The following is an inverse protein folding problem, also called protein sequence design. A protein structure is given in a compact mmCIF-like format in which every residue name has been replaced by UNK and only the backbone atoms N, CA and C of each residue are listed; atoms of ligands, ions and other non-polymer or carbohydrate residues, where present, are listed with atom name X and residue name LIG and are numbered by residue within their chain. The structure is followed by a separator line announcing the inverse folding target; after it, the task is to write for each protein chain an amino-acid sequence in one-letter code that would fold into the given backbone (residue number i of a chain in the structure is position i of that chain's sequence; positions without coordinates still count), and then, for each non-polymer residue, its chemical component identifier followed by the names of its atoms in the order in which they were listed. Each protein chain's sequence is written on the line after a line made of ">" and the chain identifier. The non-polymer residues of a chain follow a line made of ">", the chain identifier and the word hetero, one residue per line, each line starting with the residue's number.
data_IF_053545133709
#
_entry.id   IF_053545133709
#
_cell.length_a   1.000
_cell.length_b   1.000
_cell.length_c   1.000
_cell.angle_alpha   90.00
_cell.angle_beta   90.00
_cell.angle_gamma   90.00
#
_symmetry.space_group_name_H-M   'P 1'
#
loop_
_entity.id
_entity.type
_entity.pdbx_description
1 polymer ?
#
# COMPACT_ATOMS: atom_id res chain seq x y z
N UNK A 1 -90.69 19.71 -23.54
CA UNK A 1 -91.96 19.00 -24.46
C UNK A 1 -91.04 18.45 -25.61
N UNK A 2 -90.43 17.38 -25.41
CA UNK A 2 -90.83 16.18 -26.20
C UNK A 2 -90.69 16.19 -27.41
N UNK A 3 -89.89 15.70 -28.44
CA UNK A 3 -88.85 14.36 -28.25
C UNK A 3 -87.88 14.54 -29.52
N UNK A 4 -87.20 14.62 -28.97
CA UNK A 4 -85.72 14.12 -30.22
C UNK A 4 -85.22 12.76 -30.07
N UNK A 5 -84.43 12.75 -31.04
CA UNK A 5 -83.64 10.99 -30.73
C UNK A 5 -84.03 9.61 -31.01
N UNK A 6 -84.73 9.72 -32.71
CA UNK A 6 -84.99 8.38 -32.98
C UNK A 6 -84.40 8.48 -34.52
N UNK A 7 -82.50 8.96 -34.94
CA UNK A 7 -82.00 8.47 -36.00
C UNK A 7 -80.81 7.85 -36.02
N UNK A 8 -80.14 7.30 -34.66
CA UNK A 8 -78.66 7.09 -34.48
C UNK A 8 -78.20 5.83 -33.62
N UNK A 9 -78.71 4.51 -33.55
CA UNK A 9 -78.80 3.13 -33.41
C UNK A 9 -78.88 2.64 -34.39
N UNK A 10 -77.90 2.55 -35.12
CA UNK A 10 -77.54 1.27 -36.00
C UNK A 10 -75.90 0.91 -36.70
N UNK A 11 -74.90 1.79 -35.74
CA UNK A 11 -74.27 1.70 -36.38
C UNK A 11 -72.71 1.57 -35.38
N UNK A 12 -73.06 0.93 -34.42
CA UNK A 12 -71.43 0.81 -33.63
C UNK A 12 -72.27 -0.74 -33.23
N UNK A 13 -71.83 -2.04 -34.02
CA UNK A 13 -72.22 -3.58 -33.82
C UNK A 13 -71.14 -4.20 -35.11
N UNK A 14 -70.28 -3.91 -35.27
CA UNK A 14 -69.07 -4.20 -35.97
C UNK A 14 -67.47 -3.56 -34.97
N UNK A 15 -67.19 -4.59 -35.01
CA UNK A 15 -65.70 -4.49 -33.98
C UNK A 15 -65.71 -4.42 -32.95
N UNK A 16 -66.13 -5.64 -32.26
CA UNK A 16 -65.14 -5.91 -30.70
C UNK A 16 -65.02 -8.04 -31.47
N UNK A 17 -64.12 -8.11 -32.01
CA UNK A 17 -63.92 -9.16 -32.32
C UNK A 17 -62.47 -9.95 -30.88
N UNK A 18 -63.60 -10.67 -30.14
CA UNK A 18 -62.64 -11.06 -28.46
C UNK A 18 -61.65 -11.35 -28.89
N UNK A 19 -60.61 -10.60 -28.77
CA UNK A 19 -58.70 -10.77 -28.46
C UNK A 19 -59.05 -11.94 -27.56
N UNK A 20 -59.13 -13.09 -27.58
CA UNK A 20 -59.11 -14.22 -26.42
C UNK A 20 -57.71 -13.71 -25.24
N UNK A 21 -57.91 -12.43 -24.44
CA UNK A 21 -57.30 -12.50 -23.79
C UNK A 21 -57.65 -13.89 -22.74
N UNK A 22 -56.65 -14.96 -22.74
CA UNK A 22 -56.87 -15.85 -22.03
C UNK A 22 -56.56 -15.71 -20.68
N UNK A 23 -57.61 -15.29 -19.76
CA UNK A 23 -57.89 -15.18 -18.55
C UNK A 23 -57.39 -16.26 -17.52
N UNK A 24 -56.14 -16.85 -17.27
CA UNK A 24 -55.43 -17.88 -16.04
C UNK A 24 -56.90 -17.83 -15.10
N UNK A 25 -57.78 -18.87 -15.21
CA UNK A 25 -58.67 -18.64 -13.95
C UNK A 25 -57.99 -18.65 -12.69
N UNK A 26 -58.39 -18.25 -11.62
CA UNK A 26 -57.86 -18.48 -10.33
C UNK A 26 -57.66 -20.29 -9.98
N UNK A 27 -58.86 -20.78 -9.85
CA UNK A 27 -58.75 -22.38 -10.19
C UNK A 27 -57.93 -23.22 -11.07
N UNK A 28 -57.29 -22.12 -11.33
CA UNK A 28 -56.07 -23.41 -12.53
C UNK A 28 -54.79 -23.19 -12.31
N UNK A 29 -54.74 -21.88 -11.44
CA UNK A 29 -53.17 -21.31 -10.61
C UNK A 29 -53.18 -22.30 -9.03
N UNK A 30 -54.30 -22.70 -8.94
CA UNK A 30 -54.28 -23.23 -7.46
C UNK A 30 -53.82 -24.93 -7.53
N UNK A 31 -54.30 -25.17 -8.75
CA UNK A 31 -54.52 -26.75 -8.87
C UNK A 31 -52.55 -27.00 -9.34
N UNK A 32 -52.24 -25.61 -9.99
CA UNK A 32 -50.87 -25.92 -10.48
C UNK A 32 -49.63 -26.16 -9.00
N UNK A 33 -50.10 -25.14 -8.14
CA UNK A 33 -49.42 -25.01 -6.89
C UNK A 33 -49.15 -26.61 -6.48
N UNK A 34 -50.68 -26.89 -6.34
CA UNK A 34 -50.91 -28.06 -4.82
C UNK A 34 -50.36 -29.63 -5.90
N UNK A 35 -50.15 -29.54 -7.71
CA UNK A 35 -49.43 -30.28 -7.91
C UNK A 35 -47.25 -30.46 -7.40
N UNK A 36 -47.40 -28.92 -7.67
CA UNK A 36 -45.84 -28.94 -7.18
C UNK A 36 -46.01 -29.39 -5.32
N UNK A 37 -46.70 -29.17 -4.33
CA UNK A 37 -46.56 -29.12 -3.25
C UNK A 37 -46.82 -30.53 -2.96
N UNK A 38 -47.65 -31.81 -4.03
CA UNK A 38 -47.36 -33.02 -4.02
C UNK A 38 -46.34 -33.20 -4.27
N UNK A 39 -45.33 -33.21 -5.15
CA UNK A 39 -44.49 -33.74 -5.70
C UNK A 39 -43.35 -33.90 -4.27
N UNK A 40 -43.09 -32.50 -3.85
CA UNK A 40 -42.57 -32.42 -2.70
C UNK A 40 -42.34 -32.33 -1.03
N UNK A 41 -43.79 -33.33 -1.10
CA UNK A 41 -44.39 -33.30 0.10
C UNK A 41 -43.39 -34.33 1.25
N UNK A 42 -42.58 -33.90 2.33
CA UNK A 42 -41.27 -34.62 2.91
C UNK A 42 -40.28 -34.72 2.00
N UNK A 43 -39.96 -34.29 0.61
CA UNK A 43 -38.99 -34.46 -0.28
C UNK A 43 -37.91 -33.12 -0.67
N UNK A 44 -38.49 -32.34 -0.19
CA UNK A 44 -37.33 -30.94 -0.16
C UNK A 44 -36.21 -31.11 -0.02
N UNK A 45 -35.37 -31.60 0.42
CA UNK A 45 -34.15 -32.30 0.83
C UNK A 45 -33.68 -33.10 -0.12
N UNK A 46 -34.30 -33.85 -1.32
CA UNK A 46 -34.05 -34.31 -1.93
C UNK A 46 -33.52 -33.81 -3.58
N UNK A 47 -32.25 -34.10 -4.18
CA UNK A 47 -31.86 -33.35 -5.02
C UNK A 47 -33.20 -33.59 -6.48
N UNK A 48 -33.15 -32.96 -6.94
CA UNK A 48 -34.60 -33.21 -8.28
C UNK A 48 -34.06 -33.54 -9.58
N UNK A 49 -33.65 -34.83 -9.38
CA UNK A 49 -32.96 -35.46 -10.77
C UNK A 49 -33.94 -36.57 -10.39
N UNK A 50 -34.25 -37.39 -12.24
CA UNK A 50 -34.75 -38.63 -12.18
C UNK A 50 -34.37 -39.82 -12.31
N UNK A 51 -32.89 -39.53 -12.69
CA UNK A 51 -31.97 -40.43 -12.65
C UNK A 51 -30.30 -39.76 -11.68
N UNK A 52 -30.41 -40.21 -10.85
CA UNK A 52 -29.13 -40.16 -9.89
C UNK A 52 -27.89 -40.24 -10.69
N UNK A 53 -27.82 -40.89 -11.68
CA UNK A 53 -26.42 -40.99 -12.66
C UNK A 53 -25.98 -39.76 -13.41
N UNK A 54 -27.35 -38.48 -13.50
CA UNK A 54 -26.80 -37.21 -14.18
C UNK A 54 -26.51 -36.04 -12.72
N UNK A 55 -26.02 -35.44 -13.51
CA UNK A 55 -25.12 -34.50 -13.07
C UNK A 55 -26.50 -33.03 -13.17
N UNK A 56 -26.81 -32.19 -12.03
CA UNK A 56 -27.31 -31.14 -11.90
C UNK A 56 -26.70 -29.52 -12.03
N UNK A 57 -26.80 -29.03 -12.87
CA UNK A 57 -26.56 -27.83 -13.50
C UNK A 57 -27.08 -26.42 -13.05
N UNK A 58 -26.47 -25.63 -11.94
CA UNK A 58 -26.37 -24.71 -10.97
C UNK A 58 -25.94 -23.75 -11.57
N UNK A 59 -26.81 -22.83 -12.37
CA UNK A 59 -25.88 -21.57 -13.07
C UNK A 59 -26.11 -20.19 -12.09
N UNK A 60 -24.95 -19.54 -11.68
CA UNK A 60 -24.81 -18.45 -10.83
C UNK A 60 -24.60 -17.69 -11.63
N UNK A 61 -25.31 -16.00 -11.35
CA UNK A 61 -25.00 -14.41 -11.49
C UNK A 61 -24.58 -13.97 -10.99
N UNK A 62 -24.01 -12.92 -11.16
CA UNK A 62 -24.14 -11.88 -9.74
C UNK A 62 -23.57 -10.60 -10.56
N UNK A 63 -24.24 -9.99 -9.85
CA UNK A 63 -24.64 -8.32 -10.07
C UNK A 63 -23.66 -7.13 -8.62
N UNK A 64 -22.88 -6.74 -8.72
CA UNK A 64 -22.02 -5.85 -8.16
C UNK A 64 -22.84 -4.57 -7.83
N UNK A 65 -23.12 -4.30 -6.56
CA UNK A 65 -24.20 -3.41 -6.53
C UNK A 65 -22.89 -2.17 -5.78
N UNK A 66 -22.31 -2.61 -4.77
CA UNK A 66 -21.42 -1.69 -4.29
C UNK A 66 -20.03 -2.52 -3.57
N UNK A 67 -18.57 -2.00 -3.30
CA UNK A 67 -17.76 -2.17 -2.96
C UNK A 67 -17.85 -1.66 -1.53
N UNK A 68 -18.58 -2.19 -0.16
CA UNK A 68 -18.54 -1.44 0.99
C UNK A 68 -17.18 -1.13 1.40
N UNK A 69 -16.76 -1.57 1.62
CA UNK A 69 -15.29 -1.79 2.83
C UNK A 69 -14.07 -2.93 1.97
N UNK A 70 -12.81 -2.44 2.05
CA UNK A 70 -11.60 -3.57 1.83
C UNK A 70 -11.02 -3.65 3.24
N UNK A 71 -11.21 -4.16 3.88
CA UNK A 71 -9.60 -3.95 5.30
C UNK A 71 -8.53 -4.74 4.77
N UNK A 72 -7.67 -4.05 4.49
CA UNK A 72 -6.27 -4.27 4.04
C UNK A 72 -5.62 -5.19 5.13
N UNK A 73 -5.91 -4.44 6.37
CA UNK A 73 -5.36 -5.13 7.84
C UNK A 73 -5.68 -6.24 7.81
N UNK A 74 -7.10 -6.97 8.11
CA UNK A 74 -7.60 -7.79 8.17
C UNK A 74 -7.83 -9.16 7.22
N UNK A 75 -7.43 -8.65 6.40
CA UNK A 75 -7.34 -9.02 4.26
C UNK A 75 -9.13 -10.03 4.27
N UNK A 76 -10.17 -8.61 4.77
CA UNK A 76 -11.15 -8.82 4.04
C UNK A 76 -12.32 -7.55 3.56
N UNK A 77 -13.14 -7.98 2.63
CA UNK A 77 -13.82 -7.69 1.48
C UNK A 77 -15.20 -7.84 1.28
N UNK A 78 -15.59 -6.34 2.06
CA UNK A 78 -17.27 -6.45 1.74
C UNK A 78 -17.84 -6.00 0.61
N UNK A 79 -18.94 -6.63 0.18
CA UNK A 79 -19.37 -6.35 -1.16
C UNK A 79 -20.88 -6.67 -0.92
N UNK A 80 -21.47 -5.43 -1.70
CA UNK A 80 -23.51 -5.94 -1.95
C UNK A 80 -23.55 -6.51 -2.93
N UNK A 81 -24.32 -7.38 -3.65
CA UNK A 81 -24.52 -7.85 -5.03
C UNK A 81 -26.17 -8.32 -5.12
N UNK A 82 -26.52 -8.29 -6.34
CA UNK A 82 -27.81 -8.96 -6.14
C UNK A 82 -26.84 -10.25 -6.84
N UNK A 83 -27.26 -11.85 -6.08
CA UNK A 83 -26.93 -12.72 -6.91
C UNK A 83 -28.25 -13.36 -7.20
N UNK A 84 -28.05 -14.25 -8.30
CA UNK A 84 -28.60 -15.12 -9.16
C UNK A 84 -28.63 -16.53 -8.91
N UNK A 85 -29.75 -17.13 -9.48
CA UNK A 85 -28.84 -18.64 -9.50
C UNK A 85 -30.32 -19.14 -10.38
N UNK A 86 -30.15 -20.30 -11.05
CA UNK A 86 -30.74 -20.68 -11.93
C UNK A 86 -30.39 -22.12 -12.10
N UNK A 87 -31.38 -23.66 -11.86
CA UNK A 87 -31.76 -24.85 -12.04
C UNK A 87 -32.85 -25.48 -12.66
N UNK A 88 -32.94 -26.23 -13.08
CA UNK A 88 -34.03 -26.97 -13.62
C UNK A 88 -34.71 -28.07 -12.49
N UNK A 89 -35.87 -28.47 -12.08
CA UNK A 89 -36.62 -29.19 -11.52
C UNK A 89 -37.13 -30.16 -12.62
N UNK A 90 -36.49 -31.15 -12.66
CA UNK A 90 -36.19 -32.05 -13.76
C UNK A 90 -37.63 -33.39 -13.46
N UNK A 91 -37.90 -33.04 -12.20
CA UNK A 91 -39.12 -34.39 -11.59
C UNK A 91 -40.28 -33.33 -12.49
N UNK A 92 -40.59 -32.30 -11.76
CA UNK A 92 -41.92 -31.88 -12.17
C UNK A 92 -41.74 -31.67 -13.67
N UNK A 93 -40.73 -30.89 -14.12
CA UNK A 93 -40.87 -30.89 -15.84
C UNK A 93 -41.20 -32.45 -16.71
N UNK A 94 -40.28 -33.32 -16.29
CA UNK A 94 -41.11 -34.62 -16.77
C UNK A 94 -42.31 -35.26 -16.67
N UNK A 95 -42.88 -34.48 -15.33
CA UNK A 95 -44.05 -35.07 -14.93
C UNK A 95 -45.26 -34.32 -15.67
N UNK A 96 -45.26 -33.38 -15.48
CA UNK A 96 -45.65 -31.89 -16.02
C UNK A 96 -46.08 -31.06 -16.80
N UNK A 97 -44.81 -30.66 -17.04
CA UNK A 97 -44.19 -29.84 -17.80
C UNK A 97 -44.63 -29.24 -19.36
N UNK A 98 -44.50 -30.46 -20.02
CA UNK A 98 -45.06 -30.67 -21.53
C UNK A 98 -46.80 -30.80 -21.59
N UNK A 99 -47.41 -30.51 -19.94
CA UNK A 99 -48.82 -30.52 -20.56
C UNK A 99 -49.40 -29.04 -20.16
N UNK A 100 -48.38 -28.79 -18.99
CA UNK A 100 -48.08 -27.03 -18.40
C UNK A 100 -48.77 -26.03 -19.00
N UNK A 101 -49.06 -25.12 -18.40
CA UNK A 101 -49.11 -24.00 -19.36
C UNK A 101 -47.92 -22.80 -19.10
N UNK A 102 -48.10 -22.09 -20.18
CA UNK A 102 -46.52 -21.21 -20.65
C UNK A 102 -46.86 -20.23 -19.94
N UNK A 103 -46.68 -20.69 -18.14
CA UNK A 103 -46.74 -19.07 -17.30
C UNK A 103 -45.98 -19.53 -15.95
N UNK A 104 -45.44 -18.33 -15.70
CA UNK A 104 -44.68 -19.01 -13.79
C UNK A 104 -45.47 -18.97 -13.17
N UNK A 105 -44.64 -19.17 -12.15
CA UNK A 105 -45.61 -19.10 -10.35
C UNK A 105 -44.14 -18.79 -9.64
N UNK A 106 -44.39 -17.88 -8.49
CA UNK A 106 -43.62 -17.84 -7.27
C UNK A 106 -43.84 -18.78 -5.82
N UNK A 107 -43.07 -19.35 -5.49
CA UNK A 107 -43.27 -20.59 -4.33
C UNK A 107 -42.03 -20.08 -3.59
N UNK A 108 -42.25 -20.46 -1.92
CA UNK A 108 -41.31 -20.34 -1.01
C UNK A 108 -40.43 -21.37 -1.21
N UNK A 109 -39.22 -20.71 -1.29
CA UNK A 109 -37.60 -21.88 -0.96
C UNK A 109 -37.68 -22.93 -0.33
N UNK A 110 -38.78 -22.32 1.17
CA UNK A 110 -38.66 -24.00 1.76
C UNK A 110 -40.05 -24.85 1.48
N UNK A 111 -40.81 -24.99 0.76
CA UNK A 111 -41.75 -25.50 -0.28
C UNK A 111 -41.27 -26.55 -1.52
N UNK A 112 -39.88 -26.22 -1.89
CA UNK A 112 -39.01 -27.10 -2.95
C UNK A 112 -37.24 -27.54 -2.84
N UNK A 113 -36.86 -27.70 -3.38
CA UNK A 113 -35.70 -28.18 -3.28
C UNK A 113 -34.96 -27.05 -3.72
N UNK A 114 -33.87 -26.68 -3.13
CA UNK A 114 -32.71 -25.35 -3.03
C UNK A 114 -31.34 -25.69 -3.08
N UNK A 115 -30.13 -25.32 -3.98
CA UNK A 115 -28.99 -25.57 -3.96
C UNK A 115 -28.55 -25.51 -2.83
N UNK A 116 -27.86 -26.31 -2.10
CA UNK A 116 -27.30 -26.00 -0.49
C UNK A 116 -25.78 -25.24 -1.01
N UNK A 117 -25.49 -24.33 -1.14
CA UNK A 117 -24.67 -23.29 -1.73
C UNK A 117 -23.94 -22.40 -0.26
N UNK A 118 -22.14 -22.68 -0.63
CA UNK A 118 -21.72 -21.83 0.90
C UNK A 118 -20.71 -20.91 0.16
N UNK A 119 -19.79 -19.99 0.70
CA UNK A 119 -18.89 -19.25 0.44
C UNK A 119 -17.68 -19.66 1.13
N UNK A 120 -16.83 -20.60 0.34
CA UNK A 120 -15.70 -21.28 0.60
C UNK A 120 -14.74 -20.37 1.55
N UNK A 121 -14.71 -19.34 1.37
CA UNK A 121 -13.99 -17.96 1.42
C UNK A 121 -14.11 -17.16 2.60
N UNK A 122 -15.28 -17.47 3.31
CA UNK A 122 -15.99 -16.68 4.31
C UNK A 122 -15.13 -16.03 5.21
N UNK A 123 -15.45 -14.74 5.26
CA UNK A 123 -14.55 -14.17 6.94
C UNK A 123 -15.69 -13.90 8.01
N UNK A 124 -16.79 -14.18 7.80
CA UNK A 124 -17.90 -13.84 8.46
C UNK A 124 -18.80 -15.22 9.07
N UNK A 125 -19.53 -15.20 10.10
CA UNK A 125 -20.89 -16.42 10.22
C UNK A 125 -21.25 -16.95 8.90
N UNK A 126 -20.91 -18.01 8.60
CA UNK A 126 -21.55 -18.81 7.05
C UNK A 126 -23.02 -19.22 7.36
N UNK A 127 -24.01 -18.06 6.80
CA UNK A 127 -25.30 -18.29 6.79
C UNK A 127 -25.45 -19.05 5.47
N UNK A 128 -26.49 -19.08 5.14
CA UNK A 128 -27.09 -20.14 4.48
C UNK A 128 -27.42 -19.08 3.07
N UNK A 129 -26.63 -19.10 1.98
CA UNK A 129 -27.23 -18.18 0.75
C UNK A 129 -28.69 -18.13 0.25
N UNK A 130 -29.37 -19.36 0.30
CA UNK A 130 -30.71 -19.29 0.19
C UNK A 130 -31.45 -19.21 1.26
N UNK A 131 -32.14 -18.32 2.00
CA UNK A 131 -33.04 -18.71 2.98
C UNK A 131 -34.56 -19.63 3.29
N UNK A 132 -35.10 -20.09 3.53
CA UNK A 132 -36.34 -20.94 3.67
C UNK A 132 -37.06 -19.48 3.39
N UNK A 133 -37.46 -17.96 3.84
CA UNK A 133 -38.17 -17.04 3.44
C UNK A 133 -38.29 -16.71 2.41
N UNK A 134 -37.30 -17.08 1.52
CA UNK A 134 -36.63 -16.34 -0.07
C UNK A 134 -37.54 -17.00 -0.48
N UNK A 135 -38.13 -16.48 -2.08
CA UNK A 135 -38.96 -16.33 -2.96
C UNK A 135 -38.29 -17.23 -4.17
N UNK A 136 -38.64 -17.90 -4.96
CA UNK A 136 -38.28 -18.77 -6.00
C UNK A 136 -39.19 -18.34 -7.57
N UNK A 137 -38.94 -18.11 -8.26
CA UNK A 137 -40.01 -18.30 -9.76
C UNK A 137 -39.69 -19.48 -9.98
N UNK A 138 -40.96 -20.02 -10.54
CA UNK A 138 -40.68 -21.35 -11.78
C UNK A 138 -41.63 -21.01 -12.75
N UNK A 139 -40.81 -21.54 -14.01
CA UNK A 139 -41.32 -21.70 -14.92
C UNK A 139 -42.10 -22.82 -15.17
N UNK A 140 -44.03 -22.87 -14.98
CA UNK A 140 -43.90 -24.46 -15.37
C UNK A 140 -43.96 -25.32 -16.60
N UNK A 141 -43.65 -24.50 -17.54
CA UNK A 141 -43.59 -25.17 -18.90
C UNK A 141 -41.72 -26.29 -19.29
N UNK A 142 -41.01 -25.58 -18.68
CA UNK A 142 -39.81 -25.57 -18.41
C UNK A 142 -39.02 -26.55 -17.63
N UNK A 143 -39.79 -26.11 -16.19
CA UNK A 143 -39.39 -26.41 -15.04
C UNK A 143 -38.19 -25.94 -14.50
N UNK A 144 -38.16 -24.55 -14.67
CA UNK A 144 -36.76 -23.78 -14.78
C UNK A 144 -36.76 -23.10 -13.49
N UNK A 145 -36.16 -23.43 -12.51
CA UNK A 145 -36.22 -22.41 -10.95
C UNK A 145 -35.47 -21.21 -11.35
N UNK A 146 -35.85 -19.96 -11.29
CA UNK A 146 -34.62 -18.82 -10.99
C UNK A 146 -35.23 -17.93 -9.78
N UNK A 147 -34.03 -18.15 -8.95
CA UNK A 147 -34.16 -17.56 -7.51
C UNK A 147 -32.62 -15.84 -7.67
N UNK A 148 -33.13 -15.22 -6.83
CA UNK A 148 -32.67 -13.46 -7.09
C UNK A 148 -32.70 -12.88 -5.80
N UNK A 149 -31.69 -12.57 -5.08
CA UNK A 149 -31.80 -11.85 -3.53
C UNK A 149 -30.78 -11.20 -3.57
N UNK A 150 -31.18 -9.83 -2.80
CA UNK A 150 -29.77 -9.27 -2.68
C UNK A 150 -28.89 -9.60 -1.34
N UNK A 151 -27.75 -9.83 -1.71
CA UNK A 151 -26.69 -10.61 -0.90
C UNK A 151 -25.81 -9.93 -0.06
N UNK A 152 -25.50 -9.39 1.09
CA UNK A 152 -24.13 -8.90 1.63
C UNK A 152 -22.92 -10.13 1.55
N UNK A 153 -21.79 -9.75 1.26
CA UNK A 153 -20.82 -11.01 0.98
C UNK A 153 -19.52 -10.59 1.57
N UNK A 154 -19.10 -11.31 2.49
CA UNK A 154 -17.87 -10.77 3.29
C UNK A 154 -16.92 -11.89 2.82
N UNK A 155 -16.17 -11.80 2.43
CA UNK A 155 -14.96 -12.49 1.70
C UNK A 155 -13.56 -12.27 1.90
N UNK A 156 -12.78 -13.17 2.74
CA UNK A 156 -10.84 -13.44 3.07
C UNK A 156 -10.55 -13.18 1.75
N UNK A 157 -9.78 -12.35 1.87
CA UNK A 157 -8.57 -12.20 0.75
C UNK A 157 -7.22 -11.49 1.19
N UNK A 158 -6.43 -12.06 0.16
CA UNK A 158 -4.68 -11.53 0.83
C UNK A 158 -4.32 -10.51 0.10
N UNK A 159 -4.21 -9.18 0.94
CA UNK A 159 -3.76 -8.38 0.32
C UNK A 159 -2.74 -7.84 -0.29
N UNK A 160 -2.21 -7.37 -1.04
CA UNK A 160 -0.83 -7.37 -1.39
C UNK A 160 -0.14 -5.75 -1.78
N UNK A 161 0.20 -5.22 -0.56
CA UNK A 161 0.99 -3.64 -0.23
C UNK A 161 2.26 -3.12 -0.60
N UNK A 162 2.60 -4.43 -1.43
CA UNK A 162 4.41 -4.07 -1.78
C UNK A 162 4.18 -2.26 -2.34
N UNK A 163 3.48 -2.24 -2.83
CA UNK A 163 3.46 -0.96 -4.15
C UNK A 163 2.87 -0.29 -3.46
N UNK A 164 2.01 0.04 -2.26
CA UNK A 164 1.63 0.94 -1.15
C UNK A 164 2.17 2.45 -1.56
N UNK A 165 1.07 3.47 -1.88
CA UNK A 165 -0.48 3.56 -1.69
C UNK A 165 -0.55 3.15 -3.41
N UNK A 166 0.19 2.97 -3.61
CA UNK A 166 -0.43 2.38 -5.30
C UNK A 166 -0.48 1.17 -5.63
N UNK A 167 -1.13 0.51 -4.63
CA UNK A 167 -1.49 -1.05 -4.71
C UNK A 167 -2.80 -1.64 -5.43
N UNK A 168 -2.82 -2.46 -6.22
CA UNK A 168 -3.86 -3.29 -7.15
C UNK A 168 -4.04 -4.96 -5.89
N UNK A 169 -5.13 -5.22 -5.83
CA UNK A 169 -5.83 -6.63 -4.71
C UNK A 169 -6.52 -6.91 -5.90
N UNK A 170 -6.28 -8.12 -5.83
CA UNK A 170 -6.83 -9.56 -6.71
C UNK A 170 -7.49 -10.39 -5.48
N UNK A 171 -9.40 -10.13 -5.33
CA UNK A 171 -9.65 -10.88 -4.21
C UNK A 171 -11.10 -11.35 -5.15
N UNK A 172 -10.79 -12.74 -4.45
CA UNK A 172 -12.24 -13.88 -5.44
C UNK A 172 -13.12 -14.10 -4.09
N UNK A 173 -14.35 -13.97 -4.60
CA UNK A 173 -15.62 -15.17 -3.89
C UNK A 173 -16.13 -16.65 -4.46
N UNK A 174 -15.61 -17.41 -3.62
CA UNK A 174 -15.93 -18.69 -4.10
C UNK A 174 -16.83 -19.55 -3.38
N UNK A 175 -17.80 -19.59 -4.54
CA UNK A 175 -19.07 -20.56 -4.18
C UNK A 175 -18.94 -22.22 -4.31
N UNK A 176 -19.45 -22.92 -3.21
CA UNK A 176 -19.36 -24.42 -3.84
C UNK A 176 -20.32 -25.13 -2.74
N UNK A 177 -21.05 -26.07 -3.68
CA UNK A 177 -21.97 -27.10 -2.42
C UNK A 177 -21.60 -27.81 -1.60
N UNK A 178 -22.06 -27.40 -0.43
CA UNK A 178 -22.13 -27.72 0.84
C UNK A 178 -22.12 -29.45 0.67
N UNK A 179 -23.29 -30.18 0.38
CA UNK A 179 -23.89 -31.04 0.31
C UNK A 179 -23.12 -32.15 -0.80
N UNK A 180 -23.09 -31.66 -1.55
CA UNK A 180 -22.85 -32.47 -2.95
C UNK A 180 -21.64 -32.47 -3.78
N UNK A 181 -21.15 -33.26 -4.50
CA UNK A 181 -19.25 -33.24 -5.48
C UNK A 181 -19.59 -33.08 -6.58
N UNK A 182 -19.11 -33.06 -7.30
CA UNK A 182 -18.73 -32.44 -8.98
C UNK A 182 -19.74 -33.54 -9.52
N UNK A 183 -19.62 -34.82 -9.37
CA UNK A 183 -20.05 -35.63 -10.23
C UNK A 183 -21.90 -35.05 -9.98
N UNK A 184 -22.59 -34.89 -8.70
CA UNK A 184 -23.64 -34.88 -8.59
C UNK A 184 -24.17 -32.99 -8.72
N UNK A 185 -23.53 -32.50 -8.51
CA UNK A 185 -23.85 -30.85 -8.51
C UNK A 185 -22.85 -29.92 -9.33
N UNK A 186 -22.94 -29.76 -10.38
CA UNK A 186 -21.81 -28.69 -11.44
C UNK A 186 -22.42 -27.36 -11.15
N UNK A 187 -21.63 -26.57 -10.81
CA UNK A 187 -21.65 -25.24 -10.52
C UNK A 187 -20.78 -24.57 -11.75
N UNK A 188 -21.92 -23.64 -12.50
CA UNK A 188 -21.76 -22.39 -14.17
C UNK A 188 -21.71 -21.39 -13.51
N UNK A 189 -21.54 -20.19 -14.14
CA UNK A 189 -20.99 -18.82 -13.77
C UNK A 189 -21.68 -18.27 -15.18
N UNK A 190 -22.76 -17.57 -15.36
CA UNK A 190 -23.76 -17.08 -15.86
C UNK A 190 -23.68 -15.75 -16.58
N UNK A 191 -23.20 -15.15 -15.51
CA UNK A 191 -22.90 -13.66 -15.77
C UNK A 191 -22.06 -12.76 -14.49
N UNK A 192 -21.20 -11.99 -14.76
CA UNK A 192 -20.46 -11.19 -13.85
C UNK A 192 -20.82 -9.81 -14.42
N UNK A 193 -21.46 -8.87 -13.87
CA UNK A 193 -21.73 -7.23 -14.17
C UNK A 193 -21.75 -6.53 -13.34
N UNK A 194 -21.67 -5.31 -13.42
CA UNK A 194 -21.84 -4.28 -12.36
C UNK A 194 -22.62 -2.85 -13.27
N UNK A 195 -23.39 -3.29 -14.23
CA UNK A 195 -24.18 -1.94 -14.73
C UNK A 195 -25.09 -0.96 -13.54
N UNK A 196 -25.55 -1.87 -12.13
CA UNK A 196 -26.16 -0.50 -11.09
C UNK A 196 -24.66 -0.47 -9.99
N UNK A 197 -23.56 -0.50 -10.82
CA UNK A 197 -22.62 -0.65 -9.22
C UNK A 197 -22.72 0.94 -9.15
N UNK A 198 -22.36 1.28 -7.57
CA UNK A 198 -21.80 2.44 -7.05
C UNK A 198 -20.49 2.63 -6.96
N UNK A 199 -19.62 3.68 -7.32
CA UNK A 199 -18.65 3.96 -6.81
C UNK A 199 -17.78 4.11 -5.50
N UNK A 200 -16.65 3.14 -5.32
CA UNK A 200 -16.60 3.70 -3.79
C UNK A 200 -15.42 4.60 -3.87
N UNK A 201 -15.28 5.64 -3.49
CA UNK A 201 -14.76 6.84 -2.29
C UNK A 201 -12.25 6.75 -2.46
N UNK A 202 -12.64 5.26 -2.27
CA UNK A 202 -11.10 4.85 -1.42
C UNK A 202 -10.93 3.91 -2.44
N UNK A 203 -11.55 3.62 -3.40
CA UNK A 203 -11.23 2.12 -4.40
C UNK A 203 -12.31 2.38 -5.74
N UNK A 204 -10.62 2.04 -6.86
CA UNK A 204 -11.66 1.64 -8.13
C UNK A 204 -11.50 0.17 -8.27
N UNK A 205 -12.63 -0.21 -9.17
CA UNK A 205 -13.18 -1.71 -9.16
C UNK A 205 -12.64 -1.72 -10.89
N UNK A 206 -11.22 -2.17 -11.46
CA UNK A 206 -10.40 -1.78 -12.34
C UNK A 206 -10.99 -3.26 -13.26
N UNK A 207 -10.95 -4.77 -12.61
CA UNK A 207 -11.84 -5.58 -13.70
C UNK A 207 -11.89 -6.65 -12.90
N UNK A 208 -13.20 -7.53 -13.93
CA UNK A 208 -14.23 -8.85 -13.01
C UNK A 208 -13.37 -9.63 -13.98
N UNK A 209 -13.76 -10.75 -13.15
CA UNK A 209 -13.63 -12.02 -14.03
C UNK A 209 -14.26 -13.30 -12.89
N UNK A 210 -14.51 -14.23 -14.09
CA UNK A 210 -15.51 -15.66 -13.12
C UNK A 210 -14.56 -16.36 -13.63
N UNK A 211 -14.65 -17.57 -13.28
CA UNK A 211 -14.06 -19.14 -13.29
C UNK A 211 -14.67 -19.97 -12.58
N UNK A 212 -14.91 -21.32 -13.07
CA UNK A 212 -15.68 -22.34 -13.25
C UNK A 212 -14.50 -23.50 -12.85
N UNK A 213 -14.21 -24.40 -11.60
CA UNK A 213 -13.31 -24.97 -11.19
C UNK A 213 -13.18 -26.22 -10.98
N UNK A 214 -13.42 -27.61 -10.82
CA UNK A 214 -13.56 -28.35 -10.25
C UNK A 214 -11.98 -28.69 -9.66
N UNK A 215 -12.26 -28.91 -8.71
CA UNK A 215 -10.79 -28.89 -7.12
C UNK A 215 -11.86 -29.84 -6.25
N UNK A 216 -10.61 -30.93 -5.78
CA UNK A 216 -11.16 -31.52 -4.39
C UNK A 216 -12.55 -32.28 -4.85
N UNK A 217 -13.19 -32.63 -5.93
CA UNK A 217 -13.94 -33.38 -6.61
C UNK A 217 -15.23 -32.49 -5.94
N UNK A 218 -14.87 -31.24 -5.78
CA UNK A 218 -16.03 -30.31 -5.80
C UNK A 218 -15.80 -29.36 -6.85
N UNK A 219 -17.38 -29.12 -7.10
CA UNK A 219 -17.57 -27.84 -8.44
C UNK A 219 -17.60 -26.80 -7.83
N UNK A 220 -17.02 -25.49 -8.10
CA UNK A 220 -16.66 -23.98 -7.85
C UNK A 220 -16.62 -23.31 -8.46
N UNK A 221 -17.01 -21.94 -8.02
CA UNK A 221 -17.69 -21.08 -8.83
C UNK A 221 -17.22 -19.86 -8.40
N UNK A 222 -15.94 -19.15 -8.77
CA UNK A 222 -15.06 -17.99 -9.10
C UNK A 222 -15.33 -17.01 -9.19
N UNK A 223 -15.95 -15.78 -8.42
CA UNK A 223 -16.18 -14.02 -8.96
C UNK A 223 -14.95 -13.35 -8.82
N UNK A 224 -14.15 -13.29 -9.58
CA UNK A 224 -12.80 -11.81 -9.27
C UNK A 224 -12.89 -10.64 -9.31
N UNK A 225 -12.82 -9.63 -8.11
CA UNK A 225 -12.50 -8.78 -8.91
C UNK A 225 -11.34 -8.04 -8.33
N UNK A 226 -10.75 -7.44 -9.45
CA UNK A 226 -9.42 -6.10 -9.35
C UNK A 226 -9.52 -5.27 -8.62
N UNK A 227 -9.14 -4.61 -7.42
CA UNK A 227 -9.43 -3.44 -7.58
C UNK A 227 -8.00 -2.16 -6.95
N UNK A 228 -8.29 -0.98 -7.51
CA UNK A 228 -7.17 -0.46 -7.13
C UNK A 228 -7.59 0.64 -6.57
N UNK A 229 -6.17 1.00 -5.42
CA UNK A 229 -6.60 2.33 -4.43
C UNK A 229 -6.42 3.62 -5.12
N UNK A 230 -7.46 4.19 -4.19
CA UNK A 230 -7.74 5.69 -4.73
C UNK A 230 -6.32 6.51 -4.20
N UNK A 231 -4.76 6.42 -4.31
CA UNK A 231 -3.97 7.17 -4.24
C UNK A 231 -3.48 9.02 -3.72
N UNK A 232 -4.23 9.49 -4.22
CA UNK A 232 -3.83 11.10 -4.31
C UNK A 232 -3.95 11.69 -2.98
N UNK A 233 -4.93 10.85 -1.98
CA UNK A 233 -4.67 11.57 -0.77
C UNK A 233 -3.81 11.33 0.14
N UNK A 234 -3.23 9.50 0.14
CA UNK A 234 -1.57 9.43 0.49
C UNK A 234 -0.97 10.20 -0.14
N UNK A 235 -0.86 10.74 -1.58
CA UNK A 235 0.74 11.06 -1.77
C UNK A 235 0.58 12.82 -1.41
N UNK A 236 -0.68 13.29 -0.90
CA UNK A 236 -0.74 15.18 -0.46
C UNK A 236 -0.32 14.79 0.57
N UNK A 237 -0.82 14.01 1.58
CA UNK A 237 -0.69 13.88 3.40
C UNK A 237 0.22 13.18 3.83
N UNK A 238 0.92 12.15 3.12
CA UNK A 238 2.20 11.41 3.21
C UNK A 238 3.28 11.43 2.73
N UNK A 239 3.31 11.05 1.33
CA UNK A 239 4.59 11.22 1.10
C UNK A 239 5.00 12.84 0.48
N UNK A 240 4.22 13.67 0.31
CA UNK A 240 4.58 15.33 -0.18
C UNK A 240 5.27 15.57 1.45
N UNK A 241 5.05 15.05 2.66
CA UNK A 241 5.27 15.68 3.61
C UNK A 241 6.62 15.01 3.91
N UNK A 242 6.59 13.86 3.88
CA UNK A 242 8.29 12.79 3.79
C UNK A 242 9.30 13.71 3.25
N UNK A 243 8.74 13.53 1.95
CA UNK A 243 9.83 14.51 0.86
C UNK A 243 10.08 15.72 1.47
N UNK A 244 9.47 16.49 1.83
CA UNK A 244 9.71 17.99 2.79
C UNK A 244 11.25 17.94 3.78
N UNK A 245 10.43 16.94 4.65
CA UNK A 245 10.85 16.59 6.25
C UNK A 245 12.50 16.13 5.50
N UNK A 246 12.64 14.98 4.51
CA UNK A 246 14.00 14.40 4.42
C UNK A 246 15.17 15.98 3.58
N UNK A 247 14.28 16.34 2.44
CA UNK A 247 15.03 17.88 2.07
C UNK A 247 15.59 18.74 3.76
N UNK A 248 14.64 19.05 4.29
CA UNK A 248 15.06 19.62 5.81
C UNK A 248 16.09 18.84 6.68
N UNK A 249 15.79 17.35 6.85
CA UNK A 249 16.93 16.87 7.79
C UNK A 249 18.34 17.09 6.98
N UNK A 250 19.01 17.56 6.13
CA UNK A 250 20.28 17.67 5.17
C UNK A 250 20.06 18.85 5.91
N UNK A 251 19.74 20.33 5.97
CA UNK A 251 19.71 21.50 5.72
C UNK A 251 20.38 21.59 7.51
N UNK A 252 20.37 20.76 8.85
CA UNK A 252 21.13 20.84 9.70
C UNK A 252 22.84 21.16 9.83
N UNK A 253 23.23 20.57 8.19
CA UNK A 253 24.47 21.09 7.98
C UNK A 253 24.94 22.55 7.67
N UNK A 254 24.03 22.94 7.11
CA UNK A 254 23.97 24.85 7.14
C UNK A 254 24.00 25.40 8.21
N UNK A 255 23.42 24.91 9.13
CA UNK A 255 22.94 25.56 10.31
C UNK A 255 24.12 25.87 10.98
N UNK A 256 24.75 26.95 11.38
CA UNK A 256 25.62 27.53 12.08
C UNK A 256 26.29 26.71 13.74
N UNK A 257 26.86 26.32 13.87
CA UNK A 257 27.91 25.37 14.96
C UNK A 257 27.20 25.80 16.63
N UNK A 258 27.94 27.29 16.10
CA UNK A 258 27.92 28.12 17.64
C UNK A 258 26.18 28.26 18.19
N UNK A 259 24.85 27.95 17.28
CA UNK A 259 23.65 27.37 17.62
C UNK A 259 23.59 26.74 18.30
N UNK A 260 22.55 26.48 19.54
CA UNK A 260 22.95 25.69 20.40
C UNK A 260 21.12 24.69 19.87
N UNK A 261 20.60 25.56 18.75
CA UNK A 261 19.08 25.27 18.22
C UNK A 261 19.57 23.69 17.01
N UNK A 262 20.87 23.55 16.26
CA UNK A 262 21.40 22.58 15.63
C UNK A 262 21.10 21.43 16.03
N UNK A 263 21.23 20.41 17.53
CA UNK A 263 21.11 19.50 17.92
C UNK A 263 19.61 19.51 18.27
N UNK A 264 18.61 20.24 18.93
CA UNK A 264 17.33 20.08 18.92
C UNK A 264 16.61 20.26 17.44
N UNK A 265 16.56 20.76 16.21
CA UNK A 265 16.62 20.47 14.79
C UNK A 265 17.10 19.58 14.29
N UNK A 266 17.91 18.63 14.84
CA UNK A 266 17.80 17.79 14.32
C UNK A 266 17.51 16.25 14.70
N UNK A 267 17.41 16.67 16.55
CA UNK A 267 16.57 15.42 17.13
C UNK A 267 14.80 15.59 16.91
N UNK A 268 14.38 16.25 16.54
CA UNK A 268 12.75 17.39 15.64
C UNK A 268 12.70 16.17 14.66
N UNK A 269 13.80 16.54 13.68
CA UNK A 269 13.54 15.64 12.56
C UNK A 269 13.53 14.55 12.35
N UNK A 270 14.25 14.06 13.12
CA UNK A 270 14.24 12.30 13.39
C UNK A 270 13.15 12.06 14.32
N UNK A 271 12.91 12.97 15.43
CA UNK A 271 11.47 12.27 15.72
C UNK A 271 10.33 12.03 15.11
N UNK A 272 10.19 13.80 14.35
CA UNK A 272 9.27 13.70 12.77
C UNK A 272 8.75 12.59 11.85
N UNK A 273 10.08 11.89 11.62
CA UNK A 273 10.83 10.52 10.51
C UNK A 273 9.89 9.13 11.52
N UNK A 274 9.91 8.88 13.13
CA UNK A 274 9.61 8.09 13.62
C UNK A 274 8.23 8.06 14.10
N UNK A 275 6.97 9.50 13.59
CA UNK A 275 5.83 9.51 13.88
C UNK A 275 5.20 9.23 12.52
N UNK A 276 5.87 9.42 11.39
CA UNK A 276 5.43 9.10 9.84
C UNK A 276 5.55 7.82 10.06
N UNK A 277 6.61 7.49 10.11
CA UNK A 277 6.98 5.38 10.19
C UNK A 277 5.91 5.01 10.76
N UNK A 278 5.77 5.50 12.00
CA UNK A 278 4.46 4.57 13.10
C UNK A 278 3.23 4.86 12.29
N UNK A 279 3.21 5.82 12.06
CA UNK A 279 1.71 6.64 11.33
C UNK A 279 1.86 5.12 9.71
N UNK A 280 2.44 5.06 8.97
CA UNK A 280 2.08 3.96 8.13
C UNK A 280 1.82 2.88 8.17
N UNK A 281 2.63 2.19 9.30
CA UNK A 281 2.84 1.00 9.70
C UNK A 281 1.94 0.65 10.34
N UNK A 282 1.19 1.56 11.24
CA UNK A 282 -0.10 1.15 12.04
C UNK A 282 -1.22 0.80 10.84
N UNK A 283 -0.95 1.36 9.85
CA UNK A 283 -2.20 1.62 8.36
C UNK A 283 -2.33 0.46 7.63
N UNK A 284 -0.80 -0.14 7.46
CA UNK A 284 -0.71 -1.80 7.13
C UNK A 284 -0.72 -2.73 7.51
N UNK A 285 -0.96 -3.81 7.17
CA UNK A 285 -1.67 -5.19 7.64
C UNK A 285 0.18 -5.83 8.35
N UNK A 286 -0.24 -6.15 9.49
CA UNK A 286 0.46 -6.77 10.10
C UNK A 286 1.48 -8.14 10.01
N UNK A 287 1.40 -8.17 8.72
CA UNK A 287 1.79 -9.23 7.76
C UNK A 287 3.14 -9.41 8.03
N UNK A 288 4.46 -10.14 8.01
CA UNK A 288 5.70 -10.30 7.66
C UNK A 288 6.32 -9.99 6.46
N UNK A 289 5.34 -10.33 5.54
CA UNK A 289 5.09 -10.54 4.12
C UNK A 289 4.08 -10.38 2.99
N UNK A 290 4.11 -9.99 1.87
CA UNK A 290 5.34 -8.23 1.58
C UNK A 290 5.03 -6.96 2.20
N UNK A 291 6.13 -6.58 2.34
CA UNK A 291 6.50 -5.58 3.10
C UNK A 291 6.23 -4.30 1.95
N UNK A 292 5.91 -3.37 2.41
CA UNK A 292 5.43 -2.51 1.46
C UNK A 292 6.91 -1.72 1.14
N UNK A 293 7.13 -0.98 -0.33
CA UNK A 293 8.19 -0.49 -0.58
C UNK A 293 8.63 0.96 -0.03
N UNK A 294 7.46 1.68 0.23
CA UNK A 294 7.61 2.47 0.97
C UNK A 294 7.84 2.56 2.70
N UNK A 295 7.44 1.87 3.43
CA UNK A 295 8.72 1.21 4.95
C UNK A 295 9.46 1.12 4.39
N UNK A 296 10.15 0.33 3.59
CA UNK A 296 11.44 0.45 3.08
C UNK A 296 12.46 1.52 2.85
N UNK A 297 11.31 2.44 2.33
CA UNK A 297 12.10 3.67 2.03
C UNK A 297 11.85 4.83 3.22
N UNK A 298 10.87 5.02 4.00
CA UNK A 298 11.30 5.52 5.39
C UNK A 298 11.91 4.99 6.18
N UNK A 299 11.79 3.42 6.41
CA UNK A 299 13.36 3.15 7.50
C UNK A 299 14.52 3.75 6.93
N UNK A 300 15.06 3.72 5.73
CA UNK A 300 16.28 4.20 5.09
C UNK A 300 16.37 5.81 5.73
N UNK A 301 15.47 6.64 5.55
CA UNK A 301 16.00 7.79 5.48
C UNK A 301 15.62 7.73 7.38
N UNK A 302 14.99 7.05 8.34
CA UNK A 302 15.03 7.50 9.47
C UNK A 302 16.57 7.28 9.97
N UNK A 303 17.36 5.78 9.00
CA UNK A 303 18.10 5.50 9.78
C UNK A 303 19.48 6.19 9.21
N UNK A 304 18.67 7.16 8.32
CA UNK A 304 20.11 8.25 7.78
C UNK A 304 19.79 9.52 8.79
N UNK A 305 18.48 9.79 9.14
CA UNK A 305 18.23 10.59 10.09
C UNK A 305 18.98 10.66 11.37
N UNK A 306 18.99 9.50 11.64
CA UNK A 306 19.80 8.56 12.90
C UNK A 306 21.06 8.77 13.37
N UNK A 307 21.74 8.51 11.80
CA UNK A 307 23.03 8.66 11.89
C UNK A 307 23.37 10.61 11.88
N UNK A 308 22.64 11.27 11.17
CA UNK A 308 22.93 13.00 10.78
C UNK A 308 22.94 13.28 12.17
N UNK A 309 21.60 12.30 13.31
CA UNK A 309 21.47 13.05 14.51
C UNK A 309 22.85 12.62 15.50
N UNK A 310 23.22 11.89 15.54
CA UNK A 310 24.33 10.80 16.00
C UNK A 310 25.63 11.96 15.55
N UNK A 311 26.04 12.22 14.19
CA UNK A 311 26.67 13.04 13.78
C UNK A 311 27.02 14.32 14.45
N UNK A 312 25.84 14.98 14.45
CA UNK A 312 25.70 16.69 14.87
C UNK A 312 26.02 16.38 16.39
N UNK A 313 25.78 15.61 16.81
CA UNK A 313 25.62 15.38 18.34
C UNK A 313 27.40 15.23 18.86
N UNK A 314 28.09 14.20 18.44
CA UNK A 314 29.49 14.20 18.03
C UNK A 314 30.43 15.45 17.93
N UNK A 315 29.95 16.60 16.53
CA UNK A 315 30.79 17.48 16.10
C UNK A 315 30.64 18.79 17.12
N UNK A 316 29.30 18.48 18.30
CA UNK A 316 29.02 19.70 19.33
C UNK A 316 29.55 18.96 20.53
N UNK A 317 30.04 17.94 20.66
CA UNK A 317 30.49 17.51 21.99
C UNK A 317 31.98 18.06 21.74
N UNK A 318 32.37 18.36 20.59
CA UNK A 318 34.24 17.82 20.28
C UNK A 318 34.32 19.43 20.35
N UNK A 319 33.34 20.46 19.76
CA UNK A 319 33.42 21.91 20.31
C UNK A 319 33.34 22.11 21.89
N UNK A 320 32.32 21.44 21.97
CA UNK A 320 32.57 22.18 24.09
C UNK A 320 33.64 21.46 24.30
N UNK A 321 34.43 20.65 24.42
CA UNK A 321 35.67 19.78 24.82
C UNK A 321 36.91 20.37 24.10
N UNK A 322 36.85 21.11 22.61
CA UNK A 322 37.90 22.19 22.65
C UNK A 322 37.57 24.01 23.40
N UNK A 323 36.53 24.28 23.44
CA UNK A 323 36.57 25.30 24.42
C UNK A 323 36.54 25.07 25.68
N UNK A 324 35.93 24.12 26.63
CA UNK A 324 36.57 23.65 27.72
C UNK A 324 37.83 23.70 28.35
N UNK A 325 38.94 23.11 26.99
CA UNK A 325 40.43 22.60 27.34
C UNK A 325 41.05 24.47 27.12
N UNK A 326 40.49 25.22 26.16
CA UNK A 326 40.80 26.67 26.04
C UNK A 326 40.77 27.29 27.18
N UNK A 327 39.91 27.41 28.06
CA UNK A 327 39.44 27.93 29.23
C UNK A 327 40.17 27.38 30.57
N UNK A 328 40.79 26.49 30.48
CA UNK A 328 41.89 25.63 31.18
C UNK A 328 42.87 25.80 30.91
N UNK A 329 43.51 25.87 29.47
CA UNK A 329 44.60 26.56 29.26
C UNK A 329 45.01 28.67 29.59
N UNK A 330 43.90 28.99 29.18
CA UNK A 330 43.95 30.36 29.84
C UNK A 330 44.33 31.06 31.32
N UNK A 331 42.94 29.90 31.79
CA UNK A 331 42.90 30.07 33.40
C UNK A 331 44.56 30.14 34.04
N UNK A 332 45.32 28.79 33.50
CA UNK A 332 47.25 28.47 33.43
C UNK A 332 47.82 29.66 33.53
N UNK A 333 47.20 30.30 32.11
CA UNK A 333 48.18 31.17 31.92
C UNK A 333 48.18 32.46 32.94
N UNK A 334 47.16 32.58 33.30
CA UNK A 334 46.80 34.05 34.09
C UNK A 334 47.48 33.44 35.34
N UNK A 335 47.84 32.22 35.68
CA UNK A 335 47.97 32.26 36.97
C UNK A 335 49.74 31.70 37.08
N UNK A 336 50.00 31.57 35.95
CA UNK A 336 51.18 31.63 35.53
C UNK A 336 52.20 33.27 35.39
N UNK A 337 50.90 34.04 35.11
CA UNK A 337 51.22 35.63 34.93
C UNK A 337 51.32 35.92 36.15
N UNK A 338 50.25 35.57 37.32
CA UNK A 338 50.49 36.42 38.39
C UNK A 338 51.78 35.97 39.41
N UNK A 339 51.71 34.34 39.10
CA UNK A 339 52.85 33.59 39.80
C UNK A 339 53.94 34.63 39.10
N UNK A 340 54.38 35.04 38.00
CA UNK A 340 55.83 35.23 37.66
C UNK A 340 55.73 37.29 37.97
N UNK A 341 55.23 37.52 38.08
CA UNK A 341 54.68 39.17 38.68
C UNK A 341 55.31 38.94 40.58
N UNK A 342 54.71 37.87 40.97
CA UNK A 342 55.03 37.54 42.72
C UNK A 342 56.83 37.48 42.58
N UNK A 343 57.30 36.91 41.64
CA UNK A 343 58.97 36.48 41.94
C UNK A 343 59.64 37.33 40.98
N UNK A 344 59.15 38.28 40.62
CA UNK A 344 59.74 39.95 39.82
C UNK A 344 59.81 41.06 41.51
N UNK A 345 59.16 40.63 42.42
CA UNK A 345 59.00 41.35 43.71
C UNK A 345 60.00 41.13 44.66
N UNK A 346 60.48 39.27 44.28
CA UNK A 346 61.18 38.54 45.04
C UNK A 346 62.41 39.10 44.23
N UNK A 347 63.23 39.09 43.35
CA UNK A 347 64.37 39.25 42.76
C UNK A 347 65.21 40.71 42.66
N UNK A 348 64.26 41.85 43.58
CA UNK A 348 64.96 42.86 42.94
C UNK A 348 65.78 42.84 44.78
N UNK A 349 66.67 42.20 45.10
CA UNK A 349 68.15 42.21 45.90
C UNK A 349 68.76 41.32 45.30
N UNK A 350 69.63 41.63 44.75
CA UNK A 350 71.40 41.15 44.57
C UNK A 350 71.63 42.02 42.83
N UNK A 351 72.88 42.54 43.39
CA UNK A 351 73.43 43.03 41.76
C UNK A 351 74.42 42.29 40.60
N UNK A 352 74.44 42.76 39.88
CA UNK A 352 75.77 42.74 39.42
C UNK A 352 76.38 41.59 37.97
N UNK A 353 76.99 42.46 36.63
CA UNK A 353 77.92 41.84 35.97
C UNK A 353 77.46 40.91 34.93
N UNK A 354 77.92 41.34 33.89
CA UNK A 354 78.94 40.38 32.63
C UNK A 354 78.53 40.41 31.36
N UNK A 355 78.08 40.67 30.41
CA UNK A 355 79.97 40.14 29.24
C UNK A 355 78.59 39.39 28.63
N UNK A 356 78.52 40.42 27.35
CA UNK A 356 78.65 39.95 25.57
C UNK A 356 78.77 38.60 25.02
N UNK A 357 78.20 38.83 23.57
CA UNK A 357 78.00 38.37 22.53
C UNK A 357 76.88 37.25 22.26
N UNK A 358 76.42 37.64 20.81
CA UNK A 358 75.43 37.04 19.61
C UNK A 358 75.86 35.57 19.48
N UNK A 359 74.80 34.60 19.24
CA UNK A 359 75.00 33.88 17.91
C UNK A 359 73.16 33.21 17.64
N UNK A 360 72.73 33.36 16.45
CA UNK A 360 72.05 32.87 15.80
C UNK A 360 72.15 31.38 15.94
N UNK A 361 70.78 30.53 16.38
CA UNK A 361 70.65 28.97 15.93
C UNK A 361 69.62 28.71 15.71
N UNK A 362 68.78 28.80 14.69
CA UNK A 362 68.99 27.60 13.82
C UNK A 362 68.06 26.69 14.10
N UNK A 363 66.88 27.03 14.11
CA UNK A 363 65.59 26.21 13.30
C UNK A 363 65.82 25.04 12.37
N UNK A 364 65.92 24.19 12.66
CA UNK A 364 66.04 22.78 11.52
C UNK A 364 64.58 22.57 11.40
N UNK A 365 64.65 22.54 10.23
CA UNK A 365 62.89 21.61 9.70
C UNK A 365 63.47 20.02 9.64
N UNK A 366 62.23 19.53 10.33
CA UNK A 366 62.41 17.78 10.24
C UNK A 366 61.02 18.00 9.40
N UNK A 367 61.45 18.04 7.98
CA UNK A 367 60.51 17.08 7.52
C UNK A 367 61.15 17.27 5.58
N UNK A 368 61.35 15.92 4.91
CA UNK A 368 62.12 15.83 4.14
C UNK A 368 60.78 15.77 2.56
N UNK A 369 59.54 16.04 2.77
CA UNK A 369 58.25 16.48 1.70
C UNK A 369 58.71 17.35 0.97
N UNK A 370 59.66 17.96 0.93
CA UNK A 370 59.54 19.45 0.23
C UNK A 370 60.99 19.77 -1.38
N UNK A 371 61.15 18.80 -1.47
CA UNK A 371 61.76 18.53 -3.20
C UNK A 371 60.94 18.88 -4.19
N UNK A 372 60.70 19.46 -4.92
CA UNK A 372 60.09 19.45 -5.88
C UNK A 372 61.14 18.90 -7.42
N UNK A 373 61.01 17.50 -7.14
CA UNK A 373 61.96 16.97 -8.91
C UNK A 373 60.93 16.70 -9.40
N UNK A 374 61.42 17.69 -10.82
CA UNK A 374 61.54 17.35 -11.73
C UNK A 374 60.97 16.23 -12.50
N UNK A 375 60.06 16.11 -13.74
CA UNK A 375 59.95 14.85 -14.82
C UNK A 375 61.44 14.20 -15.51
N UNK A 376 60.93 12.92 -15.32
CA UNK A 376 61.33 12.11 -16.71
C UNK A 376 60.45 10.86 -16.77
N UNK A 377 60.30 11.21 -18.04
CA UNK A 377 58.98 9.67 -18.94
C UNK A 377 59.77 8.19 -18.85
N UNK A 378 59.51 7.44 -18.16
CA UNK A 378 59.31 5.79 -19.15
C UNK A 378 57.54 5.62 -19.24
N UNK A 379 57.34 5.63 -20.34
CA UNK A 379 56.25 4.92 -21.36
C UNK A 379 56.54 3.49 -21.45
N UNK A 380 54.88 2.82 -21.09
CA UNK A 380 54.50 1.69 -22.07
C UNK A 380 53.78 0.22 -20.64
N UNK A 381 52.65 0.62 -21.43
CA UNK A 381 51.73 -1.08 -21.05
C UNK A 381 50.99 -1.46 -20.23
N UNK A 382 49.41 -1.07 -20.95
CA UNK A 382 49.06 -1.65 -20.08
C UNK A 382 47.49 -1.59 -18.94
N UNK A 383 46.98 -0.85 -19.64
CA UNK A 383 45.37 -0.92 -18.82
C UNK A 383 44.42 -2.06 -18.62
N UNK A 384 44.19 -2.41 -17.18
CA UNK A 384 42.68 -2.08 -17.74
C UNK A 384 41.91 -2.15 -16.07
N UNK A 385 41.45 -1.09 -16.02
CA UNK A 385 41.26 -0.29 -14.70
C UNK A 385 39.91 0.69 -15.43
N UNK A 386 38.96 0.57 -14.81
CA UNK A 386 37.52 1.85 -15.42
C UNK A 386 37.85 3.25 -14.69
N UNK A 387 37.98 4.89 -15.71
CA UNK A 387 38.43 5.84 -14.88
C UNK A 387 37.27 6.13 -13.77
N UNK A 388 37.58 6.38 -12.72
CA UNK A 388 36.55 6.61 -11.53
C UNK A 388 35.43 8.03 -11.92
N UNK A 389 34.48 8.59 -11.77
CA UNK A 389 33.82 9.37 -12.21
C UNK A 389 34.10 11.11 -11.58
N UNK A 390 34.10 11.60 -12.23
CA UNK A 390 34.78 13.15 -12.34
C UNK A 390 34.47 13.56 -10.16
N UNK A 391 33.84 13.13 -9.71
CA UNK A 391 33.34 13.40 -8.08
C UNK A 391 34.44 12.62 -7.22
N UNK A 392 34.75 11.72 -7.39
CA UNK A 392 35.58 10.41 -6.68
C UNK A 392 37.32 11.00 -7.30
N UNK A 393 37.44 11.98 -8.32
CA UNK A 393 38.74 12.52 -8.50
C UNK A 393 38.56 13.87 -7.85
N UNK A 394 37.60 14.63 -7.49
CA UNK A 394 37.62 16.23 -6.46
C UNK A 394 37.50 15.31 -4.91
N UNK A 395 37.21 14.02 -5.05
CA UNK A 395 37.31 13.58 -2.99
C UNK A 395 38.91 13.31 -3.07
N UNK A 396 39.26 12.81 -3.78
CA UNK A 396 41.22 12.21 -3.79
C UNK A 396 41.65 13.67 -3.86
N UNK A 397 41.57 14.92 -4.03
CA UNK A 397 42.31 16.15 -4.52
C UNK A 397 41.66 17.32 -2.62
N UNK A 398 40.91 16.72 -2.82
CA UNK A 398 40.32 17.68 -1.50
C UNK A 398 40.83 16.48 -0.06
N UNK A 399 41.10 15.35 -0.24
CA UNK A 399 41.73 15.05 1.09
C UNK A 399 43.23 14.99 0.83
N UNK A 400 43.74 15.18 -0.23
CA UNK A 400 45.42 15.44 -0.41
C UNK A 400 45.66 17.31 0.15
N UNK A 401 44.36 17.87 -0.56
CA UNK A 401 44.63 19.16 0.10
C UNK A 401 44.16 19.53 1.94
N UNK A 402 43.75 18.45 2.38
CA UNK A 402 43.51 18.48 3.97
C UNK A 402 44.78 18.09 4.59
N UNK A 403 45.35 17.00 4.21
CA UNK A 403 46.52 16.47 4.47
C UNK A 403 48.16 17.80 4.16
N UNK A 404 47.74 18.12 3.22
CA UNK A 404 49.17 19.38 2.84
C UNK A 404 49.16 20.06 3.61
N UNK A 405 47.94 20.97 3.86
CA UNK A 405 47.71 22.32 5.09
C UNK A 405 48.12 21.76 5.98
N UNK A 406 47.90 20.40 6.55
CA UNK A 406 48.76 20.37 8.28
C UNK A 406 49.97 20.37 8.47
N UNK A 407 50.90 20.24 7.18
CA UNK A 407 52.25 19.87 7.79
C UNK A 407 52.77 22.03 7.55
N UNK A 408 52.09 22.62 7.26
CA UNK A 408 52.81 23.68 7.49
C UNK A 408 52.75 25.27 7.96
N UNK A 409 52.11 25.07 8.54
CA UNK A 409 51.72 26.38 10.19
C UNK A 409 51.69 26.71 11.40
N UNK A 410 52.11 27.63 12.36
CA UNK A 410 52.58 27.42 13.63
C UNK A 410 51.64 27.32 14.38
N UNK A 411 52.03 27.00 15.63
CA UNK A 411 51.20 26.27 17.09
C UNK A 411 50.15 27.62 17.49
N UNK A 412 50.27 28.79 17.38
CA UNK A 412 49.23 29.26 18.12
C UNK A 412 48.15 30.04 17.77
N UNK A 413 47.48 28.79 15.99
CA UNK A 413 45.95 29.28 16.10
C UNK A 413 44.91 27.89 16.02
N UNK A 414 44.88 27.32 17.20
CA UNK A 414 44.44 25.92 17.34
C UNK A 414 42.69 26.13 17.19
N UNK A 415 42.13 27.57 17.85
CA UNK A 415 40.81 27.33 17.62
C UNK A 415 40.11 27.75 16.33
N UNK A 416 40.52 28.57 15.44
CA UNK A 416 40.47 28.84 14.07
C UNK A 416 40.73 27.60 13.33
N UNK A 417 41.53 26.67 13.82
CA UNK A 417 41.89 25.46 12.82
C UNK A 417 40.88 24.17 13.30
N UNK A 418 40.30 24.31 14.55
CA UNK A 418 38.96 23.01 14.67
C UNK A 418 37.97 23.82 14.10
N UNK A 419 37.35 25.05 13.54
CA UNK A 419 36.07 25.89 13.55
C UNK A 419 36.39 25.36 11.91
N UNK A 420 37.26 25.44 11.26
CA UNK A 420 37.38 25.56 9.78
C UNK A 420 37.89 24.11 9.47
N UNK A 421 37.96 23.13 9.73
CA UNK A 421 37.78 21.53 9.75
C UNK A 421 36.54 21.29 10.10
N UNK A 422 35.54 21.91 10.98
CA UNK A 422 34.62 21.66 11.06
C UNK A 422 33.57 22.02 9.88
N UNK A 423 34.01 23.09 9.79
CA UNK A 423 33.43 24.11 8.25
C UNK A 423 33.31 22.83 7.32
N UNK A 424 34.68 22.38 7.18
CA UNK A 424 35.00 21.89 5.98
C UNK A 424 33.93 20.50 5.83
N UNK A 425 34.06 19.99 7.16
CA UNK A 425 33.33 18.89 6.91
C UNK A 425 31.39 18.56 6.77
N UNK A 426 31.27 19.75 7.25
CA UNK A 426 29.39 19.71 7.34
C UNK A 426 29.26 20.24 5.89
N UNK A 427 30.33 20.65 5.06
CA UNK A 427 29.97 21.33 3.80
C UNK A 427 30.30 19.34 3.20
N UNK A 428 31.27 19.01 3.53
CA UNK A 428 31.19 17.66 3.09
C UNK A 428 30.06 16.59 3.13
N UNK A 429 29.39 16.49 4.60
CA UNK A 429 28.38 15.64 4.72
C UNK A 429 27.52 16.39 4.44
N UNK A 430 26.82 18.05 4.40
CA UNK A 430 25.55 18.58 3.63
C UNK A 430 25.45 18.11 1.90
N UNK A 431 26.57 17.85 1.33
CA UNK A 431 26.75 17.31 -0.23
C UNK A 431 26.79 15.63 -0.52
N UNK A 432 27.33 15.13 0.24
CA UNK A 432 27.11 13.64 0.57
C UNK A 432 25.45 12.94 0.93
N UNK A 433 25.08 13.65 1.95
CA UNK A 433 23.63 13.38 2.13
C UNK A 433 22.45 14.07 1.34
N UNK A 434 22.68 15.25 1.27
CA UNK A 434 21.91 15.72 -0.35
C UNK A 434 22.17 14.74 -1.27
N UNK A 435 22.99 14.58 -2.03
CA UNK A 435 23.21 13.59 -3.14
C UNK A 435 22.78 12.43 -3.01
N UNK A 436 23.15 11.32 -2.03
CA UNK A 436 22.23 10.28 -1.70
C UNK A 436 20.64 10.33 -1.45
N UNK A 437 20.11 11.12 -0.25
CA UNK A 437 18.66 11.62 -0.24
C UNK A 437 18.38 11.30 -2.01
N UNK A 438 18.73 12.42 -2.78
CA UNK A 438 18.10 12.62 -4.01
C UNK A 438 18.45 10.92 -4.94
N UNK A 439 19.08 11.02 -5.38
CA UNK A 439 19.13 9.13 -5.57
C UNK A 439 18.49 8.44 -5.31
N UNK A 440 18.41 8.37 -3.74
CA UNK A 440 17.39 7.06 -3.00
C UNK A 440 16.09 7.68 -3.02
N UNK A 441 15.45 8.45 -3.39
CA UNK A 441 14.51 9.18 -3.40
C UNK A 441 13.87 8.83 -5.36
N UNK A 442 15.11 9.30 -6.03
CA UNK A 442 14.84 9.17 -7.40
C UNK A 442 14.50 7.33 -7.75
N UNK A 443 15.66 6.52 -6.81
CA UNK A 443 15.70 4.95 -6.98
C UNK A 443 14.07 4.74 -7.20
N UNK A 444 13.26 5.39 -5.26
CA UNK A 444 12.17 4.77 -5.05
C UNK A 444 10.93 4.99 -6.24
N UNK A 445 10.85 6.67 -6.40
CA UNK A 445 9.81 6.92 -7.37
C UNK A 445 9.75 6.75 -8.93
N UNK A 446 10.75 5.74 -8.90
CA UNK A 446 10.74 5.68 -10.73
C UNK A 446 10.28 4.17 -10.82
N UNK A 447 10.44 3.05 -9.90
CA UNK A 447 9.62 1.56 -10.38
C UNK A 447 7.86 2.39 -9.80
N UNK A 448 7.60 2.93 -8.57
CA UNK A 448 6.07 3.11 -8.35
C UNK A 448 5.82 4.48 -8.99
N UNK A 449 6.12 5.27 -9.90
CA UNK A 449 5.62 5.56 -11.02
C UNK A 449 5.49 4.97 -12.11
N UNK A 450 6.58 3.78 -12.55
CA UNK A 450 5.91 2.70 -13.44
C UNK A 450 4.75 2.06 -13.30
N UNK A 451 4.63 1.76 -12.08
CA UNK A 451 3.91 0.85 -11.35
C UNK A 451 2.07 1.86 -11.70
N UNK A 452 2.65 2.63 -11.43
CA UNK A 452 0.73 3.71 -11.22
C UNK A 452 0.51 3.81 -12.40
N UNK A 453 1.62 4.07 -13.74
CA UNK A 453 0.97 3.92 -15.22
C UNK A 453 1.10 2.85 -15.63
N UNK A 454 1.55 1.40 -15.16
CA UNK A 454 1.12 0.16 -15.83
C UNK A 454 -0.30 0.20 -15.51
N UNK A 455 -1.11 0.34 -14.31
CA UNK A 455 -1.96 0.22 -13.70
C UNK A 455 -2.97 1.01 -14.32
N UNK A 456 -2.86 2.11 -14.93
CA UNK A 456 -3.93 2.76 -15.49
C UNK A 456 -4.18 2.64 -17.20
#
# INVERSE_FOLDING_TARGET
>A
MNMYIISSIRFCFLFLLPHECHAVSWSSVSTEVVKIFNIYQGKTSVIPLQDLSQTLTVSLGMQLLALNNFDDVAGIMDISTYLSMEWTEDIYFNTYGAAAPDTSVTISAASIWKPSLILVNSAGSSTEIVQEQSQVRMYLKSGKCEWTENVDLQGSCRPNVYFYPFDVHDCSFKFTSRAYNSSELSLLVSSFKKDFFEENVAWSVEKMSTTTLIQDSKSRAKFQIRIARRSLNFVLNYILPILILSGLNVFVFILPRSSEERAGYSVTCFLAFVVFMNTIVTSLPKSSAPVSVLVYYLTVMMTISAIITVLVLFTLMMEKRVVKQNEVEEKKKEENKENRGKNIEEKKEDEDQKGNDNKSISDRPCCLCCIPNRVEDISTQNQLLLEPPRCLQKLSWMCRRIVCRYCILPKDATELRWVEVANTLDVFFFVFFMVGEIIFSLCYLSPVAAQYWSSK
#
